data_IF_734343694374
#
_entry.id   IF_734343694374
#
_cell.length_a   1.000
_cell.length_b   1.000
_cell.length_c   1.000
_cell.angle_alpha   90.00
_cell.angle_beta   90.00
_cell.angle_gamma   90.00
#
_symmetry.space_group_name_H-M   'P 1'
#
loop_
_entity.id
_entity.type
_entity.pdbx_description
1 polymer ?
#
# COMPACT_ATOMS: atom_id res chain seq x y z
N UNK A 1 19.41 12.56 -19.83
CA UNK A 1 19.36 11.87 -18.77
C UNK A 1 18.57 11.51 -17.90
N UNK A 2 18.53 10.01 -18.14
CA UNK A 2 17.25 9.94 -17.40
C UNK A 2 17.31 10.26 -16.32
N UNK A 3 16.08 10.90 -15.79
CA UNK A 3 15.64 11.70 -14.49
C UNK A 3 15.04 10.48 -13.52
N UNK A 4 15.66 9.72 -13.06
CA UNK A 4 15.34 8.72 -11.92
C UNK A 4 14.13 9.68 -11.42
N UNK A 5 13.35 8.49 -10.79
CA UNK A 5 12.28 8.86 -9.65
C UNK A 5 12.67 8.77 -8.29
N UNK A 6 12.63 10.01 -7.33
CA UNK A 6 13.34 9.71 -6.34
C UNK A 6 11.77 9.88 -5.80
N UNK A 7 11.73 8.41 -4.35
CA UNK A 7 10.49 8.13 -3.70
C UNK A 7 11.00 7.95 -2.43
N UNK A 8 9.99 8.00 -0.76
CA UNK A 8 9.98 7.12 -0.01
C UNK A 8 8.82 6.42 0.59
N UNK A 9 8.92 5.60 0.82
CA UNK A 9 8.10 4.31 1.84
C UNK A 9 8.01 4.70 3.05
N UNK A 10 6.99 4.89 3.93
CA UNK A 10 7.29 5.07 4.97
C UNK A 10 6.53 3.91 5.95
N UNK A 11 7.38 3.63 7.01
CA UNK A 11 7.33 2.70 8.02
C UNK A 11 6.91 3.21 9.13
N UNK A 12 5.30 3.16 9.54
CA UNK A 12 4.70 3.64 10.62
C UNK A 12 4.19 2.71 11.98
N UNK A 13 4.28 3.27 13.19
CA UNK A 13 3.13 2.61 13.99
C UNK A 13 2.07 3.66 14.12
N UNK A 14 1.02 3.09 13.61
CA UNK A 14 0.12 3.66 13.17
C UNK A 14 -1.00 4.15 14.68
N UNK A 15 -1.49 4.92 15.69
CA UNK A 15 -1.91 5.13 16.74
C UNK A 15 -3.64 5.25 16.79
N UNK A 16 -3.82 4.51 17.91
CA UNK A 16 -5.20 4.23 17.50
C UNK A 16 -6.33 5.24 17.13
N UNK A 17 -6.11 6.19 17.25
CA UNK A 17 -6.56 7.85 16.81
C UNK A 17 -6.91 8.05 16.00
N UNK A 18 -7.58 9.04 14.77
CA UNK A 18 -6.88 9.35 13.63
C UNK A 18 -6.05 11.01 13.68
N UNK A 19 -6.41 11.78 14.83
CA UNK A 19 -5.89 12.69 15.37
C UNK A 19 -4.06 12.73 15.49
N UNK A 20 -4.13 11.33 16.48
CA UNK A 20 -2.57 10.95 16.63
C UNK A 20 -1.73 10.26 15.83
N UNK A 21 -2.80 9.37 14.48
CA UNK A 21 -2.08 9.23 13.73
C UNK A 21 -1.85 10.47 12.26
N UNK A 22 -2.04 11.46 12.91
CA UNK A 22 -2.15 12.44 11.68
C UNK A 22 -0.69 12.92 12.49
N UNK A 23 -0.36 13.52 13.88
CA UNK A 23 0.68 14.11 14.60
C UNK A 23 1.93 12.91 13.99
N UNK A 24 1.41 11.66 14.31
CA UNK A 24 2.66 10.72 13.81
C UNK A 24 3.17 10.80 12.46
N UNK A 25 2.16 10.73 11.54
CA UNK A 25 2.63 10.54 10.08
C UNK A 25 3.48 11.63 9.04
N UNK A 26 2.72 12.89 9.61
CA UNK A 26 3.15 14.72 9.20
C UNK A 26 4.49 14.32 9.12
N UNK A 27 5.42 14.36 10.28
CA UNK A 27 6.63 14.79 10.29
C UNK A 27 7.50 13.90 9.37
N UNK A 28 7.12 12.52 9.28
CA UNK A 28 7.88 11.58 8.67
C UNK A 28 7.36 12.26 7.12
N UNK A 29 6.44 12.12 6.33
CA UNK A 29 6.35 12.97 5.33
C UNK A 29 6.57 13.86 4.91
N UNK A 30 6.88 15.12 5.63
CA UNK A 30 7.74 16.36 5.70
C UNK A 30 9.32 16.15 5.54
N UNK A 31 10.08 15.38 6.10
CA UNK A 31 11.14 14.88 6.36
C UNK A 31 11.58 13.92 5.44
N UNK A 32 10.74 13.10 4.26
CA UNK A 32 10.77 12.31 3.26
C UNK A 32 10.70 13.56 1.93
N UNK A 33 9.54 14.72 2.33
CA UNK A 33 10.18 16.02 1.19
C UNK A 33 11.36 16.43 1.05
N UNK A 34 11.59 16.59 2.20
CA UNK A 34 12.77 17.59 2.20
C UNK A 34 13.99 17.25 1.74
N UNK A 35 14.32 15.86 1.98
CA UNK A 35 15.36 14.91 1.39
C UNK A 35 15.09 14.54 -0.24
N UNK A 36 14.20 15.30 -0.70
CA UNK A 36 14.31 15.17 -2.41
C UNK A 36 12.76 14.07 -2.85
N UNK A 37 12.11 13.51 -2.13
CA UNK A 37 10.90 12.49 -2.24
C UNK A 37 10.15 13.14 -3.10
N UNK A 38 9.76 12.77 -4.63
CA UNK A 38 8.46 12.97 -5.44
C UNK A 38 7.46 12.40 -4.96
N UNK A 39 7.83 11.26 -4.79
CA UNK A 39 6.44 10.50 -4.35
C UNK A 39 6.16 9.66 -2.95
N UNK A 40 5.67 9.84 -2.61
CA UNK A 40 5.69 9.33 -1.16
C UNK A 40 4.69 8.09 -0.85
N UNK A 41 4.77 7.24 0.19
CA UNK A 41 3.71 6.22 0.30
C UNK A 41 3.61 6.13 1.68
N UNK A 42 2.17 6.04 2.46
CA UNK A 42 1.91 5.44 3.75
C UNK A 42 1.40 3.81 3.60
N UNK A 43 2.02 3.20 4.66
CA UNK A 43 1.10 1.77 5.01
C UNK A 43 -0.55 1.59 4.91
N UNK A 44 -1.07 0.72 4.84
CA UNK A 44 -1.84 0.07 5.23
C UNK A 44 -2.75 0.73 6.86
N UNK A 45 -3.58 0.69 6.74
CA UNK A 45 -3.95 1.83 8.22
C UNK A 45 -3.90 2.92 8.54
N UNK A 46 -3.38 3.81 7.62
CA UNK A 46 -2.58 4.99 7.82
C UNK A 46 -3.34 6.33 9.14
N UNK A 47 -4.24 6.00 9.35
CA UNK A 47 -5.36 6.91 9.72
C UNK A 47 -5.90 6.32 11.13
N UNK A 48 -6.14 5.39 11.02
CA UNK A 48 -5.89 4.64 12.48
C UNK A 48 -6.17 2.76 11.98
N UNK A 49 -5.22 2.28 13.04
CA UNK A 49 -4.87 1.08 13.44
C UNK A 49 -5.18 0.49 14.74
N UNK A 50 -6.73 -0.24 14.97
CA UNK A 50 -7.40 -0.72 15.98
C UNK A 50 -8.33 -2.22 15.43
N UNK A 51 -7.93 -2.77 16.27
CA UNK A 51 -8.70 -4.00 15.83
C UNK A 51 -9.96 -4.33 16.28
N UNK A 52 -10.24 -3.23 17.85
CA UNK A 52 -11.14 -3.48 18.50
C UNK A 52 -12.28 -2.71 18.22
N UNK A 53 -13.56 -3.27 17.22
CA UNK A 53 -14.55 -3.11 16.00
C UNK A 53 -15.45 -1.86 16.75
N UNK A 54 -15.45 -1.45 18.27
CA UNK A 54 -16.24 -0.93 19.18
C UNK A 54 -15.33 0.82 18.89
N UNK A 55 -14.06 0.71 19.17
CA UNK A 55 -13.86 1.74 19.35
C UNK A 55 -12.50 2.24 18.03
N UNK A 56 -12.68 0.99 17.27
CA UNK A 56 -12.62 1.64 15.55
C UNK A 56 -13.62 2.17 14.92
N UNK A 57 -14.93 1.71 14.97
CA UNK A 57 -16.09 1.97 14.54
C UNK A 57 -16.11 3.79 15.14
N UNK A 58 -15.87 3.84 16.56
CA UNK A 58 -16.37 5.34 16.86
C UNK A 58 -15.50 6.45 16.52
N UNK A 59 -13.85 6.06 16.03
CA UNK A 59 -13.16 7.20 15.44
C UNK A 59 -13.32 7.23 13.86
N UNK A 60 -13.65 6.59 12.91
CA UNK A 60 -13.66 6.40 11.77
C UNK A 60 -14.71 7.38 11.15
N UNK A 61 -14.99 8.44 10.22
CA UNK A 61 -15.66 9.11 9.59
C UNK A 61 -15.73 8.78 8.02
N UNK A 62 -16.13 9.37 7.65
CA UNK A 62 -16.66 9.37 5.81
C UNK A 62 -14.80 9.92 5.59
N UNK A 63 -14.51 9.65 4.42
CA UNK A 63 -12.93 10.18 3.54
C UNK A 63 -13.27 11.57 3.64
N UNK A 64 -14.38 12.26 2.92
CA UNK A 64 -14.81 13.83 3.42
C UNK A 64 -14.15 14.60 4.52
N UNK A 65 -14.48 13.71 5.39
CA UNK A 65 -14.37 14.30 7.22
C UNK A 65 -13.07 13.74 7.91
N UNK A 66 -12.49 13.14 6.90
CA UNK A 66 -11.26 11.91 7.72
C UNK A 66 -10.39 13.01 7.97
N UNK A 67 -10.07 13.65 9.55
CA UNK A 67 -8.72 14.56 9.76
C UNK A 67 -7.35 14.26 9.11
N UNK A 68 -7.11 12.73 8.71
CA UNK A 68 -5.77 12.13 8.22
C UNK A 68 -5.60 12.37 7.12
N UNK A 69 -6.95 11.95 6.12
CA UNK A 69 -7.27 12.21 4.22
C UNK A 69 -7.08 13.78 4.51
N UNK A 70 -7.95 14.30 4.75
CA UNK A 70 -7.58 16.30 4.99
C UNK A 70 -6.08 16.76 5.31
N UNK A 71 -5.66 16.48 6.00
CA UNK A 71 -4.34 16.73 6.28
C UNK A 71 -3.30 16.22 5.75
N UNK A 72 -3.24 15.26 4.72
CA UNK A 72 -2.53 14.41 4.31
C UNK A 72 -2.39 15.18 2.21
N UNK A 73 -4.02 15.49 2.39
CA UNK A 73 -3.89 16.06 0.83
C UNK A 73 -3.52 17.60 0.90
N UNK A 74 -3.82 18.75 2.21
CA UNK A 74 -3.14 19.94 2.37
C UNK A 74 -1.69 19.71 2.45
N UNK A 75 -1.12 18.52 3.15
CA UNK A 75 0.31 19.02 2.97
C UNK A 75 0.90 18.36 1.86
N UNK A 76 0.20 17.32 0.96
CA UNK A 76 0.63 17.14 -0.51
C UNK A 76 1.13 18.42 -1.27
N UNK A 77 0.07 18.91 -0.74
CA UNK A 77 -0.13 20.26 -1.49
C UNK A 77 1.12 21.27 -1.30
N UNK A 78 0.81 21.70 0.01
CA UNK A 78 2.27 22.96 0.69
C UNK A 78 3.41 21.90 -0.07
N UNK A 79 3.55 20.90 0.18
CA UNK A 79 5.03 20.20 -0.30
C UNK A 79 5.51 20.32 -1.78
N UNK A 80 4.09 20.35 -2.41
CA UNK A 80 4.12 19.68 -3.81
C UNK A 80 4.84 18.53 -4.21
N UNK A 81 4.41 17.57 -3.67
CA UNK A 81 4.76 15.91 -3.70
C UNK A 81 3.79 15.02 -3.86
N UNK A 82 3.57 14.24 -4.92
CA UNK A 82 2.84 13.46 -4.93
C UNK A 82 2.70 12.11 -3.62
N UNK A 83 1.30 11.90 -3.24
CA UNK A 83 1.07 11.07 -1.80
C UNK A 83 0.25 9.96 -2.20
N UNK A 84 0.42 8.12 -1.62
CA UNK A 84 -0.29 7.90 -1.49
C UNK A 84 -0.67 7.32 0.21
N UNK A 85 -2.01 7.58 0.66
CA UNK A 85 -2.13 6.96 1.50
C UNK A 85 -2.65 5.79 1.69
N UNK A 86 -2.04 4.57 2.00
CA UNK A 86 -1.77 3.18 1.47
C UNK A 86 -2.47 2.64 2.38
N UNK A 87 -3.44 2.73 3.47
CA UNK A 87 -4.95 3.28 3.33
C UNK A 87 -5.20 4.03 4.84
N UNK A 88 -6.85 4.42 4.23
CA UNK A 88 -7.29 5.01 5.24
C UNK A 88 -8.71 3.92 5.10
N UNK A 89 -9.09 4.00 6.75
CA UNK A 89 -10.09 2.34 7.16
C UNK A 89 -11.45 4.13 7.12
N UNK A 90 -12.31 4.07 6.54
CA UNK A 90 -13.12 5.27 6.25
C UNK A 90 -14.68 4.12 6.28
N UNK A 91 -16.06 4.87 6.45
CA UNK A 91 -17.35 4.65 6.24
C UNK A 91 -17.43 4.44 4.59
N UNK A 92 -17.72 3.83 4.46
CA UNK A 92 -18.02 2.91 2.88
C UNK A 92 -19.05 3.87 2.04
N UNK A 93 -20.22 4.49 2.73
CA UNK A 93 -21.08 5.26 2.12
C UNK A 93 -22.01 4.37 1.53
N UNK A 94 -21.70 3.23 1.28
CA UNK A 94 -22.73 2.20 0.85
C UNK A 94 -24.15 2.18 1.59
N UNK A 95 -25.34 2.66 1.37
CA UNK A 95 -26.54 2.43 1.99
C UNK A 95 -26.70 1.09 2.83
N UNK A 96 -27.00 1.02 3.50
CA UNK A 96 -27.22 -0.37 3.89
C UNK A 96 -26.24 -1.59 4.55
N UNK A 97 -24.97 -0.95 4.30
CA UNK A 97 -23.72 -1.75 4.51
C UNK A 97 -23.09 -1.08 5.51
N UNK A 98 -23.02 -1.52 6.81
CA UNK A 98 -22.58 -0.63 8.24
C UNK A 98 -20.98 -0.89 8.09
N UNK A 99 -20.79 -1.95 7.18
CA UNK A 99 -18.93 -1.99 6.98
C UNK A 99 -18.19 -0.66 6.97
N UNK A 100 -16.76 -0.68 6.84
CA UNK A 100 -15.95 0.14 6.68
C UNK A 100 -15.65 -0.19 5.44
N UNK A 101 -14.83 0.74 4.53
CA UNK A 101 -13.74 0.75 3.22
C UNK A 101 -12.05 0.51 3.83
N UNK A 102 -11.47 -0.16 3.50
CA UNK A 102 -10.15 -0.08 3.67
C UNK A 102 -9.61 0.31 2.15
N UNK A 103 -9.45 1.52 2.17
CA UNK A 103 -9.31 2.37 0.86
C UNK A 103 -7.94 3.27 0.80
N UNK A 104 -6.99 2.86 -0.09
CA UNK A 104 -6.21 3.92 -1.03
C UNK A 104 -6.56 5.15 -1.69
N UNK A 105 -5.95 6.02 -1.62
CA UNK A 105 -5.92 7.32 -2.02
C UNK A 105 -4.74 7.88 -2.70
N UNK A 106 -4.89 8.08 -4.37
CA UNK A 106 -3.42 8.53 -4.45
C UNK A 106 -4.13 10.13 -5.23
N UNK A 107 -2.73 11.03 -4.22
CA UNK A 107 -2.99 12.35 -4.13
C UNK A 107 -1.58 13.26 -5.10
N UNK A 108 -1.94 13.92 -5.91
CA UNK A 108 -1.26 14.66 -6.75
C UNK A 108 -0.86 15.77 -5.97
N UNK A 109 0.34 16.40 -6.55
CA UNK A 109 1.16 17.63 -5.64
C UNK A 109 0.26 18.60 -5.72
N UNK A 110 -1.35 18.76 -6.05
CA UNK A 110 -1.69 19.70 -6.10
C UNK A 110 -2.75 19.86 -4.43
N UNK A 111 -2.86 18.64 -4.10
CA UNK A 111 -4.15 18.02 -2.80
C UNK A 111 -4.98 17.05 -3.60
N UNK A 112 -5.40 17.09 -4.46
CA UNK A 112 -5.96 16.56 -5.35
C UNK A 112 -6.47 14.98 -5.55
N UNK A 113 -7.29 14.18 -5.34
CA UNK A 113 -7.50 12.93 -5.36
C UNK A 113 -7.34 12.48 -6.68
N UNK A 114 -6.67 11.95 -7.37
CA UNK A 114 -6.87 11.32 -8.58
C UNK A 114 -7.08 9.96 -8.72
N UNK A 115 -7.19 9.14 -7.69
CA UNK A 115 -7.31 7.80 -7.68
C UNK A 115 -7.77 7.14 -6.57
N UNK A 116 -8.85 6.21 -6.79
CA UNK A 116 -9.25 5.43 -5.26
C UNK A 116 -9.17 3.76 -5.20
N UNK A 117 -9.06 3.43 -4.64
CA UNK A 117 -8.63 1.55 -4.31
C UNK A 117 -9.06 1.51 -2.79
N UNK A 118 -10.74 0.55 -3.24
CA UNK A 118 -11.04 -0.26 -1.99
C UNK A 118 -10.47 -2.02 -2.00
N UNK A 119 -10.26 -2.15 -1.18
CA UNK A 119 -8.90 -3.36 -0.91
C UNK A 119 -9.97 -4.42 -1.77
N UNK A 120 -9.76 -5.19 -2.07
CA UNK A 120 -10.75 -6.28 -3.29
C UNK A 120 -10.45 -7.82 -2.13
N UNK A 121 -9.30 -8.09 -1.77
CA UNK A 121 -9.28 -9.26 -0.77
C UNK A 121 -9.25 -9.02 0.57
N UNK A 122 -9.98 -9.28 1.43
CA UNK A 122 -10.07 -9.18 3.22
C UNK A 122 -10.00 -10.20 3.42
N UNK A 123 -9.00 -9.95 4.82
CA UNK A 123 -8.16 -10.99 5.45
C UNK A 123 -8.49 -11.79 6.57
N UNK A 124 -9.53 -12.48 5.57
CA UNK A 124 -9.99 -13.80 6.61
C UNK A 124 -9.17 -15.31 6.98
N UNK A 125 -8.66 -15.37 8.08
CA UNK A 125 -7.91 -16.38 7.96
C UNK A 125 -7.81 -17.08 9.71
N UNK A 126 -7.24 -18.24 9.59
CA UNK A 126 -6.95 -18.61 10.99
C UNK A 126 -5.48 -18.93 10.78
N UNK A 127 -4.55 -18.57 11.56
CA UNK A 127 -3.18 -18.80 11.49
C UNK A 127 -3.03 -19.80 12.52
N UNK A 128 -1.57 -20.37 12.24
CA UNK A 128 -1.45 -22.01 13.26
C UNK A 128 -0.81 -21.26 14.41
N UNK A 129 -0.80 -20.35 14.88
CA UNK A 129 -0.42 -19.65 16.14
C UNK A 129 -1.52 -19.66 16.79
N UNK A 130 -2.80 -19.83 16.45
CA UNK A 130 -4.29 -20.19 17.34
C UNK A 130 -5.22 -18.39 16.70
N UNK A 131 -4.53 -17.27 16.04
CA UNK A 131 -4.67 -15.87 15.76
C UNK A 131 -6.11 -16.15 15.16
N UNK A 132 -7.13 -15.83 14.86
CA UNK A 132 -8.47 -15.61 13.66
C UNK A 132 -8.15 -14.22 13.75
N UNK A 133 -8.46 -14.02 12.18
CA UNK A 133 -8.90 -12.67 11.37
C UNK A 133 -10.55 -12.87 10.96
N UNK A 134 -10.86 -11.98 10.81
CA UNK A 134 -12.56 -11.73 10.08
C UNK A 134 -13.22 -10.62 9.47
N UNK A 135 -11.60 -9.93 8.92
CA UNK A 135 -11.82 -8.86 8.13
C UNK A 135 -13.09 -7.94 7.47
N UNK A 136 -13.69 -9.32 7.10
CA UNK A 136 -15.19 -9.28 6.03
C UNK A 136 -16.41 -8.38 7.57
N UNK A 137 -16.33 -9.43 8.67
CA UNK A 137 -17.15 -8.45 9.00
C UNK A 137 -17.14 -7.42 9.49
N UNK A 138 -16.63 -6.75 9.23
CA UNK A 138 -16.18 -5.05 9.27
C UNK A 138 -15.75 -4.32 8.11
N UNK A 139 -15.23 -4.92 7.54
CA UNK A 139 -14.73 -4.27 6.13
C UNK A 139 -15.65 -5.19 4.87
N UNK A 140 -15.73 -3.90 4.04
CA UNK A 140 -16.93 -4.03 2.66
C UNK A 140 -15.03 -4.78 1.18
N UNK A 141 -15.66 -5.84 1.13
CA UNK A 141 -14.67 -5.75 0.00
C UNK A 141 -14.80 -4.72 -1.19
N UNK A 142 -13.77 -4.15 -2.04
CA UNK A 142 -14.12 -3.43 -2.97
C UNK A 142 -14.38 -4.10 -4.50
N UNK A 143 -14.99 -3.50 -5.82
CA UNK A 143 -15.32 -4.28 -6.11
C UNK A 143 -14.42 -4.23 -7.94
N UNK A 144 -13.40 -3.74 -7.63
CA UNK A 144 -12.89 -3.28 -9.24
C UNK A 144 -10.86 -2.93 -8.76
N UNK A 145 -10.00 -3.63 -9.99
CA UNK A 145 -9.02 -3.29 -9.91
C UNK A 145 -8.78 -1.92 -10.09
N UNK A 146 -7.41 -1.06 -9.72
CA UNK A 146 -7.28 -0.23 -10.24
C UNK A 146 -5.83 0.66 -10.70
N UNK A 147 -5.92 1.37 -11.67
CA UNK A 147 -4.55 1.86 -12.14
C UNK A 147 -4.88 3.20 -12.73
N UNK A 148 -3.93 3.95 -11.97
CA UNK A 148 -3.99 5.56 -11.92
C UNK A 148 -2.38 6.09 -13.02
N UNK A 149 -2.83 7.26 -13.76
CA UNK A 149 -1.80 7.79 -14.39
C UNK A 149 -1.02 8.74 -13.23
N UNK A 150 0.34 8.94 -13.43
CA UNK A 150 1.35 9.48 -12.86
C UNK A 150 2.51 10.14 -13.56
N UNK A 151 2.92 11.29 -12.92
CA UNK A 151 4.07 11.68 -14.23
C UNK A 151 5.19 10.63 -14.76
N UNK A 152 5.21 9.65 -13.58
CA UNK A 152 6.48 8.72 -14.15
C UNK A 152 6.01 7.07 -14.65
N UNK A 153 5.03 7.21 -15.25
CA UNK A 153 4.14 5.92 -15.18
C UNK A 153 2.93 5.64 -14.35
N UNK A 154 2.45 4.70 -14.96
CA UNK A 154 1.44 4.06 -14.35
C UNK A 154 1.38 3.46 -12.72
N UNK A 155 0.28 3.58 -11.85
CA UNK A 155 0.83 3.14 -10.88
C UNK A 155 -0.25 2.02 -10.81
N UNK A 156 -0.24 0.48 -10.23
CA UNK A 156 -1.53 -0.29 -9.79
C UNK A 156 -1.78 -0.28 -8.25
N UNK A 157 -2.42 -0.01 -7.79
CA UNK A 157 -3.17 0.07 -6.48
C UNK A 157 -3.57 -1.70 -6.02
N UNK A 158 -3.39 -1.82 -4.40
CA UNK A 158 -3.40 -3.34 -4.12
C UNK A 158 -2.86 -2.67 -2.51
N UNK A 159 -3.78 -3.55 -1.90
CA UNK A 159 -3.87 -3.57 0.03
C UNK A 159 -3.38 -4.70 0.46
N UNK A 160 -2.19 -4.99 0.81
CA UNK A 160 -1.63 -6.13 2.37
C UNK A 160 -2.22 -7.38 1.52
N UNK A 161 -3.08 -8.01 2.10
CA UNK A 161 -3.48 -9.47 1.89
C UNK A 161 -3.76 -9.39 0.01
N UNK A 162 -3.98 -8.29 -0.73
CA UNK A 162 -3.69 -8.58 -2.61
C UNK A 162 -2.24 -9.09 -2.52
N UNK A 163 -1.73 -9.48 -1.85
CA UNK A 163 -0.76 -9.41 -2.57
C UNK A 163 -0.09 -11.21 -2.74
N UNK A 164 -1.14 -11.71 -1.99
CA UNK A 164 -1.77 -13.38 -1.98
C UNK A 164 -2.31 -14.11 -3.57
N UNK A 165 -2.23 -12.68 -4.13
CA UNK A 165 -3.47 -12.98 -5.11
C UNK A 165 -2.91 -12.49 -6.85
N UNK A 166 -1.91 -13.44 -7.46
CA UNK A 166 -0.85 -13.21 -8.66
C UNK A 166 -1.82 -12.44 -9.55
N UNK A 167 -2.91 -12.76 -9.97
CA UNK A 167 -4.09 -12.51 -11.18
C UNK A 167 -4.29 -10.78 -11.03
N UNK A 168 -4.65 -10.99 -9.79
CA UNK A 168 -4.65 -9.11 -9.28
C UNK A 168 -3.68 -8.55 -10.43
N UNK A 169 -2.46 -8.57 -9.72
CA UNK A 169 -0.92 -7.70 -9.85
C UNK A 169 -0.58 -8.43 -11.37
N UNK A 170 -0.90 -9.50 -12.13
CA UNK A 170 -0.56 -9.67 -13.33
C UNK A 170 -1.57 -8.63 -14.39
N UNK A 171 -2.70 -8.52 -14.26
CA UNK A 171 -4.17 -7.59 -14.53
C UNK A 171 -3.44 -6.17 -14.41
N UNK A 172 -3.06 -5.76 -13.32
CA UNK A 172 -2.93 -4.26 -13.22
C UNK A 172 -1.50 -4.27 -14.19
N UNK A 173 -1.08 -5.49 -14.51
CA UNK A 173 0.56 -5.11 -14.93
C UNK A 173 -0.14 -5.02 -16.76
N UNK A 174 -0.69 -5.92 -17.21
CA UNK A 174 -1.69 -5.68 -18.80
C UNK A 174 -1.98 -4.57 -18.51
N UNK A 175 -2.68 -3.96 -17.23
CA UNK A 175 -3.23 -2.83 -17.78
C UNK A 175 -2.14 -1.17 -17.87
N UNK A 176 -0.90 -1.59 -17.71
CA UNK A 176 0.37 -0.94 -18.39
C UNK A 176 0.81 -0.68 -16.67
N UNK A 177 0.76 -0.94 -15.56
CA UNK A 177 1.28 -0.78 -14.42
C UNK A 177 2.60 -0.92 -14.67
N UNK A 178 3.55 0.21 -13.98
CA UNK A 178 4.93 -0.02 -14.11
C UNK A 178 5.23 -0.07 -12.79
N UNK A 179 4.92 0.43 -12.08
CA UNK A 179 4.92 0.63 -10.15
C UNK A 179 3.78 -0.36 -9.86
N UNK A 180 3.78 -0.82 -8.24
CA UNK A 180 2.71 -1.36 -7.92
C UNK A 180 2.71 -1.32 -6.69
N UNK A 181 1.89 -0.40 -5.94
CA UNK A 181 2.23 -0.17 -4.44
C UNK A 181 1.12 -1.51 -3.54
N UNK A 182 2.07 -1.58 -2.52
CA UNK A 182 1.59 -2.70 -1.53
C UNK A 182 1.74 -2.24 -0.19
N UNK A 183 0.95 -1.21 0.01
CA UNK A 183 1.11 -0.67 1.64
C UNK A 183 0.48 -1.76 2.51
N UNK A 184 1.06 -2.03 3.45
CA UNK A 184 0.24 -3.16 4.26
C UNK A 184 0.51 -2.64 6.24
N UNK A 185 -0.61 -3.80 6.69
CA UNK A 185 -0.34 -4.32 8.64
C UNK A 185 0.35 -5.87 8.18
N UNK A 186 1.05 -6.54 7.40
CA UNK A 186 1.17 -7.91 7.93
C UNK A 186 1.51 -8.09 9.18
N UNK A 187 1.02 -8.97 9.85
CA UNK A 187 1.36 -10.21 11.17
C UNK A 187 2.55 -10.38 11.28
N UNK A 188 3.48 -10.28 12.20
CA UNK A 188 4.62 -10.76 12.27
C UNK A 188 5.25 -11.98 11.84
N UNK A 189 4.12 -13.16 12.35
CA UNK A 189 4.62 -14.36 11.99
C UNK A 189 3.91 -14.83 10.32
N UNK A 190 3.04 -13.99 9.46
CA UNK A 190 3.12 -14.22 8.25
C UNK A 190 4.18 -13.16 7.32
N UNK A 191 4.59 -12.29 7.99
CA UNK A 191 5.29 -11.33 7.64
C UNK A 191 6.94 -11.72 7.45
N UNK A 192 7.53 -12.87 8.45
CA UNK A 192 8.87 -13.10 8.76
C UNK A 192 8.80 -14.31 7.89
N UNK A 193 7.49 -15.08 7.65
CA UNK A 193 7.61 -16.20 6.67
C UNK A 193 7.58 -15.80 5.15
N UNK A 194 7.08 -14.44 4.63
CA UNK A 194 6.21 -14.79 3.14
C UNK A 194 6.43 -13.10 2.93
N UNK A 195 6.72 -12.12 3.58
CA UNK A 195 6.58 -11.01 2.97
C UNK A 195 7.56 -10.47 1.95
N UNK A 196 8.79 -11.04 2.00
CA UNK A 196 9.90 -10.26 1.03
C UNK A 196 9.63 -11.26 -0.03
N UNK A 197 9.38 -12.69 0.11
CA UNK A 197 9.64 -13.56 -1.34
C UNK A 197 8.06 -13.06 -1.80
N UNK A 198 6.76 -12.64 -1.04
CA UNK A 198 5.79 -12.03 -1.83
C UNK A 198 5.64 -11.10 -3.04
N UNK A 199 6.70 -10.22 -2.14
CA UNK A 199 7.38 -8.86 -3.07
C UNK A 199 7.56 -9.12 -4.40
N UNK A 200 8.75 -9.67 -3.78
CA UNK A 200 9.78 -9.69 -5.14
C UNK A 200 9.18 -11.01 -6.12
N UNK A 201 8.10 -11.68 -5.78
CA UNK A 201 7.85 -12.67 -7.06
C UNK A 201 7.04 -12.02 -7.80
N UNK A 202 5.87 -10.73 -7.13
CA UNK A 202 5.29 -10.09 -7.70
C UNK A 202 6.17 -8.99 -8.76
N UNK A 203 7.11 -8.13 -8.19
CA UNK A 203 8.03 -7.56 -8.92
C UNK A 203 8.64 -8.58 -10.66
N UNK A 204 9.13 -9.53 -10.16
CA UNK A 204 9.49 -10.69 -11.12
C UNK A 204 8.13 -11.25 -12.29
N UNK A 205 7.81 -10.98 -11.90
CA UNK A 205 6.19 -11.79 -12.87
C UNK A 205 5.84 -10.47 -13.60
N UNK A 206 5.53 -9.59 -12.98
CA UNK A 206 4.93 -7.83 -13.40
C UNK A 206 6.04 -7.12 -14.37
N UNK A 207 7.28 -7.24 -14.17
CA UNK A 207 8.31 -6.54 -14.59
C UNK A 207 7.74 -5.10 -14.11
N UNK A 208 7.74 -4.84 -13.16
CA UNK A 208 7.43 -3.96 -12.47
C UNK A 208 7.82 -3.56 -11.01
N UNK A 209 8.31 -2.18 -10.18
CA UNK A 209 8.63 -1.84 -9.09
C UNK A 209 7.44 -2.34 -7.95
N UNK A 210 7.63 -3.01 -7.07
CA UNK A 210 6.51 -3.05 -6.13
C UNK A 210 7.24 -2.16 -4.85
N UNK A 211 6.32 -1.16 -4.65
CA UNK A 211 6.34 -0.35 -3.15
C UNK A 211 5.69 -0.85 -2.15
N UNK A 212 6.75 -0.87 -0.98
CA UNK A 212 5.24 -2.12 -0.12
C UNK A 212 6.18 -0.87 1.39
N UNK A 213 5.18 0.14 1.70
CA UNK A 213 5.47 0.98 2.75
C UNK A 213 4.35 -0.23 3.97
N UNK A 214 5.17 0.00 5.03
CA UNK A 214 4.09 -1.32 5.86
C UNK A 214 4.46 -1.03 7.34
N UNK A 215 3.53 -1.46 8.35
CA UNK A 215 3.24 -1.18 9.70
C UNK A 215 4.49 -2.17 10.12
N UNK A 216 4.70 -1.14 11.12
CA UNK A 216 5.62 -2.38 12.39
C UNK A 216 5.53 -1.98 14.02
N UNK A 217 5.91 -3.54 14.42
CA UNK A 217 6.08 -3.05 16.29
C UNK A 217 4.78 -3.60 16.62
N UNK A 218 4.55 -3.31 17.92
CA UNK A 218 3.46 -3.42 18.68
C UNK A 218 2.47 -2.61 18.87
N UNK A 219 1.71 -2.31 18.39
CA UNK A 219 0.52 -1.69 17.92
C UNK A 219 -0.58 -1.74 20.02
N UNK A 220 -1.22 -0.25 19.58
CA UNK A 220 -1.76 0.07 21.09
C UNK A 220 -3.18 -1.37 21.12
N UNK A 221 -3.19 -1.67 20.08
CA UNK A 221 -4.62 -3.02 20.32
C UNK A 221 -3.69 -4.35 20.88
N UNK A 222 -2.76 -4.13 20.76
CA UNK A 222 -1.80 -5.69 21.35
C UNK A 222 -1.31 -6.19 20.07
N UNK A 223 -1.61 -5.89 18.75
CA UNK A 223 -0.90 -6.83 17.71
C UNK A 223 -0.02 -6.42 17.42
N UNK A 224 0.99 -7.35 17.03
CA UNK A 224 2.34 -7.24 15.96
C UNK A 224 2.60 -7.08 14.77
N UNK A 225 2.78 -6.20 14.11
CA UNK A 225 3.27 -6.19 12.27
C UNK A 225 4.50 -6.26 12.46
N UNK A 226 5.15 -6.92 11.32
CA UNK A 226 6.15 -7.11 10.70
C UNK A 226 7.08 -5.94 10.48
N UNK A 227 6.53 -5.11 10.00
CA UNK A 227 7.61 -3.90 9.40
C UNK A 227 8.10 -4.41 8.16
N UNK A 228 9.72 -3.82 8.04
CA UNK A 228 10.33 -4.12 6.82
C UNK A 228 9.80 -3.67 5.50
N UNK A 229 9.54 -2.39 5.52
CA UNK A 229 9.03 -1.23 4.22
C UNK A 229 10.07 -1.36 3.03
N UNK A 230 9.83 -2.12 2.08
CA UNK A 230 10.58 -2.39 1.21
C UNK A 230 10.19 -2.18 -0.28
N UNK A 231 11.59 -1.73 -1.40
CA UNK A 231 11.10 -1.19 -2.50
C UNK A 231 11.71 -2.31 -3.12
N UNK A 232 11.24 -2.95 -4.20
CA UNK A 232 11.36 -3.85 -5.13
C UNK A 232 11.37 -3.32 -6.28
N UNK A 233 13.06 -4.13 -7.22
CA UNK A 233 13.01 -3.31 -8.59
C UNK A 233 12.34 -4.46 -9.84
N UNK A 234 12.23 -4.28 -10.90
CA UNK A 234 11.43 -5.16 -12.08
C UNK A 234 11.91 -6.63 -11.94
N UNK A 235 13.33 -6.68 -11.41
CA UNK A 235 13.84 -7.78 -11.48
C UNK A 235 13.69 -8.43 -10.32
N UNK A 236 13.24 -8.01 -9.44
CA UNK A 236 13.05 -9.05 -8.00
C UNK A 236 14.28 -8.57 -7.11
N UNK A 237 15.12 -7.55 -7.67
CA UNK A 237 16.15 -6.77 -6.80
C UNK A 237 15.71 -5.96 -5.67
N UNK A 238 15.90 -6.21 -4.65
CA UNK A 238 15.51 -5.09 -3.50
C UNK A 238 16.53 -4.08 -3.32
N UNK A 239 15.85 -3.05 -3.90
CA UNK A 239 16.48 -1.48 -3.96
C UNK A 239 17.04 -0.82 -2.41
N UNK A 240 15.97 -1.06 -1.55
CA UNK A 240 15.83 -0.41 -0.18
C UNK A 240 15.02 -1.02 0.37
N UNK A 241 15.28 -1.27 1.36
CA UNK A 241 14.49 -2.30 2.78
C UNK A 241 14.59 -1.23 3.84
N UNK A 242 13.52 -1.02 5.27
CA UNK A 242 13.91 -1.45 6.20
C UNK A 242 14.27 -2.89 7.41
N UNK A 243 15.72 -2.57 8.00
CA UNK A 243 15.90 -3.79 8.23
C UNK A 243 15.28 -3.91 9.65
N UNK A 244 14.20 -3.45 10.07
CA UNK A 244 13.86 -3.41 11.66
C UNK A 244 12.75 -3.43 11.42
N UNK A 245 11.62 -3.63 12.38
CA UNK A 245 10.23 -3.04 12.53
C UNK A 245 9.64 -1.65 13.34
N UNK A 246 10.75 -0.57 13.84
CA UNK A 246 10.54 0.77 14.60
C UNK A 246 10.07 1.53 12.98
N UNK A 247 9.44 2.65 13.19
CA UNK A 247 9.21 4.16 12.44
C UNK A 247 10.14 4.54 12.09
N UNK A 248 10.10 4.53 10.08
CA UNK A 248 11.09 5.20 9.01
C UNK A 248 11.12 5.19 8.17
N UNK A 249 11.78 6.06 7.53
CA UNK A 249 11.39 6.15 6.07
C UNK A 249 13.04 5.73 5.12
N UNK A 250 12.34 4.86 4.49
CA UNK A 250 13.23 4.33 3.41
C UNK A 250 13.16 4.66 1.89
N UNK A 251 13.96 5.28 1.54
CA UNK A 251 14.09 6.39 0.31
C UNK A 251 14.85 5.51 -0.81
N UNK A 252 14.69 5.46 -1.86
CA UNK A 252 14.97 4.77 -3.34
C UNK A 252 14.64 5.75 -4.07
N UNK A 253 15.69 5.25 -4.86
CA UNK A 253 15.65 6.31 -6.79
C UNK A 253 15.47 4.98 -7.86
N UNK A 254 13.90 4.97 -8.14
CA UNK A 254 13.72 4.51 -9.62
C UNK A 254 14.31 4.86 -10.81
N UNK A 255 14.89 3.86 -11.61
CA UNK A 255 15.36 3.92 -12.67
C UNK A 255 13.50 3.58 -13.47
N UNK A 256 13.12 4.30 -13.95
CA UNK A 256 11.41 3.94 -14.65
C UNK A 256 12.09 3.09 -16.04
N UNK A 257 13.13 2.90 -17.08
CA UNK A 257 13.18 2.43 -18.00
C UNK A 257 13.87 1.01 -17.30
N UNK A 258 14.09 0.55 -16.03
CA UNK A 258 14.41 -0.75 -16.22
C UNK A 258 12.98 -1.80 -16.42
N UNK A 259 11.46 -1.36 -16.40
CA UNK A 259 10.56 -1.65 -16.09
C UNK A 259 10.37 -2.29 -18.00
N UNK A 260 10.67 -1.66 -18.36
CA UNK A 260 11.16 -1.65 -20.11
C UNK A 260 12.04 -2.49 -20.38
N UNK A 261 13.08 -2.55 -19.74
CA UNK A 261 14.26 -3.74 -20.06
C UNK A 261 13.96 -5.06 -19.78
N UNK A 262 13.62 -4.97 -18.26
CA UNK A 262 12.82 -6.21 -17.72
C UNK A 262 11.97 -7.02 -18.73
N UNK A 263 10.97 -6.28 -19.10
CA UNK A 263 9.58 -6.78 -19.77
C UNK A 263 10.67 -7.12 -20.94
N UNK A 264 11.28 -6.55 -21.60
CA UNK A 264 12.12 -7.22 -22.91
C UNK A 264 12.74 -8.50 -22.59
N UNK A 265 13.36 -8.56 -21.58
CA UNK A 265 14.27 -9.65 -21.41
C UNK A 265 13.69 -10.82 -21.33
N UNK A 266 12.25 -10.73 -20.29
CA UNK A 266 11.22 -11.52 -20.01
C UNK A 266 10.25 -11.62 -20.14
N UNK A 267 9.59 -11.68 -21.77
CA UNK A 267 8.21 -10.71 -22.07
C UNK A 267 7.16 -11.62 -21.50
N UNK A 268 6.72 -12.33 -20.14
CA UNK A 268 6.01 -13.43 -20.51
C UNK A 268 4.28 -12.54 -19.89
N UNK A 269 4.19 -11.63 -19.46
CA UNK A 269 2.74 -10.83 -20.00
C UNK A 269 2.52 -11.04 -20.98
N UNK A 270 2.99 -11.70 -22.64
CA UNK A 270 1.82 -11.60 -23.51
C UNK A 270 2.41 -13.10 -23.98
N UNK A 271 2.86 -13.64 -23.01
CA UNK A 271 3.12 -15.13 -23.33
C UNK A 271 1.86 -15.89 -23.01
N UNK A 272 0.57 -15.23 -22.78
CA UNK A 272 -0.29 -16.63 -21.95
C UNK A 272 -0.95 -17.03 -23.38
N UNK A 273 -1.42 -18.47 -22.69
CA UNK A 273 -2.09 -19.65 -23.64
C UNK A 273 -3.31 -19.50 -22.35
N UNK A 274 -4.20 -19.81 -23.86
CA UNK A 274 -5.35 -21.06 -22.86
C UNK A 274 -5.57 -22.34 -22.97
N UNK A 275 -5.42 -22.62 -21.59
CA UNK A 275 -5.31 -24.10 -21.71
C UNK A 275 -6.65 -24.58 -20.82
N UNK A 276 -7.33 -26.10 -21.02
CA UNK A 276 -8.24 -26.55 -20.12
C UNK A 276 -7.99 -26.75 -18.67
N UNK A 277 -9.15 -26.09 -18.25
CA UNK A 277 -8.97 -26.22 -16.28
C UNK A 277 -8.54 -27.67 -15.90
N UNK A 278 -7.60 -27.87 -14.66
CA UNK A 278 -7.94 -29.31 -14.34
C UNK A 278 -8.62 -29.72 -13.46
N UNK A 279 -8.71 -30.96 -14.11
CA UNK A 279 -9.66 -32.30 -13.61
C UNK A 279 -9.34 -32.35 -12.61
#
# INVERSE_FOLDING_TARGET
MSSGLDIAVIQTRTPATARAALAHVEPLIREAASGGAKFILTPEGTNVLEQRRDRRDAGITTEDEDVVVLGLRRLAAELGVWLLIGSAIVRSGHAGDGRAANRSLLIDGSGGIVARYDKLHVFDVNLPSGETYRESATVRPGDGASVADTPWGRLGLTICYDIRFPHLHRQLAKAGASMIAVPAAFTAPTGEAHWETLLRARAIETGAFVLAPAQGGLHEDGRRTWGRSTVVGPWGEIIAKADHDEPCIVRAKLDMEAVARARAAVPSLTHDRDFLPAV
#
